data_IF_434507436253
#
_entry.id   IF_434507436253
#
_cell.length_a   1.000
_cell.length_b   1.000
_cell.length_c   1.000
_cell.angle_alpha   90.00
_cell.angle_beta   90.00
_cell.angle_gamma   90.00
#
_symmetry.space_group_name_H-M   'P 1'
#
loop_
_entity.id
_entity.type
_entity.pdbx_description
1 polymer ?
#
# COMPACT_ATOMS: atom_id res chain seq x y z
N UNK A 1 27.80 9.35 19.88
CA UNK A 1 26.34 8.11 19.39
C UNK A 1 26.45 8.08 18.03
N UNK A 2 26.55 7.55 17.04
CA UNK A 2 26.33 7.33 15.81
C UNK A 2 25.34 6.83 15.35
N UNK A 3 24.08 8.05 15.20
CA UNK A 3 22.76 7.65 14.82
C UNK A 3 22.57 6.24 13.45
N UNK A 4 22.24 5.24 13.46
CA UNK A 4 22.14 4.11 12.30
C UNK A 4 22.01 4.93 11.07
N UNK A 5 22.56 4.68 9.90
CA UNK A 5 21.68 5.60 8.66
C UNK A 5 21.04 4.81 8.79
N UNK A 6 20.11 3.68 8.78
CA UNK A 6 19.04 3.14 8.72
C UNK A 6 17.69 4.43 9.44
N UNK A 7 18.27 4.60 11.06
CA UNK A 7 16.74 5.23 11.69
C UNK A 7 17.45 6.51 10.54
N UNK A 8 17.81 7.26 9.66
CA UNK A 8 17.78 8.12 9.27
C UNK A 8 16.78 8.16 7.94
N UNK A 9 16.45 6.95 7.47
CA UNK A 9 15.06 6.93 6.26
C UNK A 9 14.14 6.92 6.58
N UNK A 10 13.42 8.19 6.55
CA UNK A 10 11.83 8.67 6.65
C UNK A 10 10.82 8.09 5.33
N UNK A 11 9.77 7.37 6.02
CA UNK A 11 9.06 7.38 5.01
C UNK A 11 7.32 7.81 5.37
N UNK A 12 6.72 8.26 3.89
CA UNK A 12 5.38 8.43 4.20
C UNK A 12 4.16 7.03 4.18
N UNK A 13 4.39 6.31 3.17
CA UNK A 13 3.76 5.23 2.92
C UNK A 13 5.11 3.70 3.09
N UNK A 14 4.16 3.31 3.47
CA UNK A 14 5.02 1.94 4.00
C UNK A 14 3.98 0.70 3.86
N UNK A 15 4.67 -0.78 3.90
CA UNK A 15 3.87 -1.96 3.73
C UNK A 15 4.45 -2.92 4.55
N UNK A 16 3.87 -3.10 5.38
CA UNK A 16 3.70 -4.35 6.28
C UNK A 16 3.47 -5.85 5.79
N UNK A 17 4.55 -7.09 6.02
CA UNK A 17 4.58 -8.31 5.27
C UNK A 17 4.58 -8.93 6.61
N UNK A 18 3.87 -9.82 6.94
CA UNK A 18 4.80 -10.91 7.51
C UNK A 18 3.14 -12.27 7.72
N UNK A 19 3.97 -13.59 7.85
CA UNK A 19 3.16 -14.96 8.02
C UNK A 19 2.43 -14.72 9.27
N UNK A 20 1.30 -15.83 8.78
CA UNK A 20 0.57 -15.58 10.22
C UNK A 20 0.86 -16.23 11.70
N UNK A 21 1.84 -17.58 11.09
CA UNK A 21 2.73 -18.32 12.25
C UNK A 21 3.85 -17.42 12.94
N UNK A 22 4.34 -16.00 12.33
CA UNK A 22 4.87 -15.08 13.24
C UNK A 22 4.37 -14.54 13.85
N UNK A 23 3.26 -13.46 13.36
CA UNK A 23 2.33 -13.19 13.76
C UNK A 23 2.03 -13.73 14.80
N UNK A 24 1.82 -14.90 15.37
CA UNK A 24 1.28 -15.85 16.31
C UNK A 24 2.52 -15.99 17.79
N UNK A 25 3.46 -16.01 16.55
CA UNK A 25 4.93 -15.80 17.91
C UNK A 25 5.14 -14.64 18.51
N UNK A 26 4.61 -13.54 17.69
CA UNK A 26 4.73 -12.40 18.48
C UNK A 26 3.89 -11.99 18.81
N UNK A 27 3.07 -12.84 19.68
CA UNK A 27 1.26 -12.49 20.10
C UNK A 27 0.85 -11.24 19.66
N UNK A 28 1.06 -10.94 18.36
CA UNK A 28 0.07 -10.20 16.93
C UNK A 28 -1.55 -10.64 16.92
N UNK A 29 -2.42 -10.03 16.15
CA UNK A 29 -3.39 -10.61 15.42
C UNK A 29 -3.60 -11.00 14.67
N UNK A 30 -4.13 -12.64 14.84
CA UNK A 30 -3.76 -13.84 13.59
C UNK A 30 -5.09 -13.41 11.90
N UNK A 31 -6.13 -12.57 12.72
CA UNK A 31 -7.05 -12.63 11.77
C UNK A 31 -7.31 -10.99 11.11
N UNK A 32 -7.67 -10.99 10.07
CA UNK A 32 -6.93 -9.55 8.75
C UNK A 32 -8.03 -8.43 9.64
N UNK A 33 -9.15 -8.54 9.94
CA UNK A 33 -9.96 -7.53 10.98
C UNK A 33 -9.36 -7.24 12.18
N UNK A 34 -8.46 -8.12 13.37
CA UNK A 34 -8.02 -7.51 14.58
C UNK A 34 -7.00 -6.95 14.09
N UNK A 35 -5.75 -7.51 12.99
CA UNK A 35 -4.66 -6.96 12.61
C UNK A 35 -4.90 -5.51 12.59
N UNK A 36 -6.39 -5.43 11.34
CA UNK A 36 -6.24 -3.99 11.00
C UNK A 36 -6.45 -3.04 12.24
N UNK A 37 -7.56 -3.18 12.98
CA UNK A 37 -7.85 -2.24 14.19
C UNK A 37 -6.24 -2.48 14.95
N UNK A 38 -5.52 -2.83 15.34
CA UNK A 38 -4.55 -2.93 16.00
C UNK A 38 -3.35 -2.18 15.40
N UNK A 39 -3.25 -2.36 14.64
CA UNK A 39 -2.49 -1.44 12.85
C UNK A 39 -2.91 -0.19 13.06
N UNK A 40 -4.02 0.06 13.06
CA UNK A 40 -4.51 1.73 13.00
C UNK A 40 -4.30 2.38 14.23
N UNK A 41 -4.60 1.54 15.64
CA UNK A 41 -4.81 1.99 16.66
C UNK A 41 -3.41 1.87 17.27
N UNK A 42 -2.15 1.32 16.89
CA UNK A 42 -1.41 1.53 16.69
C UNK A 42 0.01 2.53 16.16
N UNK A 43 -0.45 2.43 15.26
CA UNK A 43 0.18 3.41 14.15
C UNK A 43 -0.12 5.10 13.79
N UNK A 44 -1.52 5.12 13.55
CA UNK A 44 -2.45 6.46 13.58
C UNK A 44 -2.27 6.53 12.39
N UNK A 45 -1.79 5.41 11.32
CA UNK A 45 -2.13 5.99 9.95
C UNK A 45 -3.40 6.99 9.53
N UNK A 46 -2.86 7.88 8.36
CA UNK A 46 -3.83 8.67 7.32
C UNK A 46 -4.89 7.72 6.81
N UNK A 47 -4.16 6.92 6.24
CA UNK A 47 -4.79 5.56 5.51
C UNK A 47 -4.15 4.05 5.43
N UNK A 48 -5.09 3.57 5.97
CA UNK A 48 -4.99 1.89 5.82
C UNK A 48 -5.74 1.17 5.39
N UNK A 49 -5.44 -0.12 4.76
CA UNK A 49 -5.79 -1.27 4.54
C UNK A 49 -4.80 -2.44 4.79
N UNK A 50 -5.65 -3.37 4.64
CA UNK A 50 -4.96 -4.90 5.19
C UNK A 50 -6.00 -6.08 4.39
N UNK A 51 -5.28 -7.28 3.92
CA UNK A 51 -5.65 -8.38 3.50
C UNK A 51 -4.79 -9.56 3.47
N UNK A 52 -5.73 -10.56 3.46
CA UNK A 52 -4.46 -11.58 3.38
C UNK A 52 -4.43 -12.45 2.09
N UNK A 53 -3.42 -12.25 2.09
CA UNK A 53 -2.85 -13.54 0.91
C UNK A 53 -2.55 -14.75 1.47
N UNK A 54 -3.43 -15.80 0.81
CA UNK A 54 -3.54 -17.45 1.00
C UNK A 54 -3.46 -17.96 -0.20
N UNK A 55 -2.94 -17.32 -1.71
CA UNK A 55 -3.32 -18.17 -3.31
C UNK A 55 -2.25 -17.49 -3.95
N UNK A 56 -1.21 -17.61 -2.82
CA UNK A 56 0.35 -17.09 -3.69
C UNK A 56 0.99 -18.18 -4.24
N UNK A 57 1.10 -17.94 -5.00
CA UNK A 57 2.61 -19.35 -5.94
C UNK A 57 3.78 -18.35 -6.25
N UNK A 58 5.07 -19.43 -5.41
CA UNK A 58 6.19 -19.11 -5.33
C UNK A 58 6.98 -19.40 -6.73
N UNK A 59 8.33 -18.52 -7.10
CA UNK A 59 8.88 -18.91 -8.12
C UNK A 59 8.59 -20.96 -8.41
N UNK A 60 9.39 -21.72 -7.29
CA UNK A 60 9.22 -22.43 -7.62
C UNK A 60 7.66 -23.38 -8.17
N UNK A 61 6.53 -22.91 -8.26
CA UNK A 61 5.40 -23.20 -8.47
C UNK A 61 4.69 -24.17 -7.07
N UNK A 62 5.27 -23.41 -5.85
CA UNK A 62 5.03 -24.04 -4.42
C UNK A 62 3.99 -23.39 -3.56
N UNK A 63 3.26 -23.26 -3.08
CA UNK A 63 1.78 -22.53 -2.37
C UNK A 63 2.37 -21.47 -1.77
N UNK A 64 2.76 -20.35 -2.01
CA UNK A 64 3.35 -19.74 -0.37
C UNK A 64 2.83 -19.56 0.85
N UNK A 65 3.39 -19.64 2.20
CA UNK A 65 2.33 -19.37 3.20
C UNK A 65 1.39 -18.31 3.53
N UNK A 66 0.96 -18.76 4.11
CA UNK A 66 -0.56 -17.41 4.53
C UNK A 66 -0.20 -16.49 4.81
N UNK A 67 -0.12 -14.88 4.12
CA UNK A 67 0.69 -13.80 5.06
C UNK A 67 0.30 -12.37 4.98
N UNK A 68 -0.09 -11.54 5.82
CA UNK A 68 -0.94 -10.20 5.77
C UNK A 68 0.41 -9.39 4.91
N UNK A 69 -0.66 -8.35 4.41
CA UNK A 69 0.12 -7.19 3.44
C UNK A 69 -0.61 -6.41 4.34
N UNK A 70 -0.34 -5.50 5.11
CA UNK A 70 -0.67 -3.85 5.16
C UNK A 70 -0.51 -2.63 5.22
N UNK A 71 -1.00 -1.86 4.17
CA UNK A 71 -0.49 -0.83 3.68
C UNK A 71 -0.77 0.35 4.65
N UNK A 72 -0.23 1.46 4.55
CA UNK A 72 -0.38 2.09 5.42
C UNK A 72 0.35 3.53 4.97
N UNK A 73 -0.15 5.03 4.76
CA UNK A 73 0.01 6.22 4.74
C UNK A 73 -0.26 6.96 5.49
N UNK A 74 1.09 7.67 6.06
CA UNK A 74 0.97 9.07 7.42
C UNK A 74 1.23 10.29 6.74
N UNK A 75 0.23 11.19 7.22
CA UNK A 75 0.81 12.42 7.51
C UNK A 75 1.75 13.26 7.52
N UNK A 76 2.87 12.84 8.35
CA UNK A 76 4.15 13.46 7.95
C UNK A 76 5.18 11.88 8.27
N UNK A 77 6.32 11.85 7.60
CA UNK A 77 7.35 11.04 7.48
C UNK A 77 8.00 10.13 8.86
N UNK A 78 7.62 9.33 8.49
CA UNK A 78 7.76 8.39 10.20
C UNK A 78 9.49 7.23 9.85
N UNK A 79 9.87 7.09 11.08
CA UNK A 79 11.25 5.80 11.32
C UNK A 79 10.10 4.65 10.86
N UNK A 80 10.97 4.13 9.92
CA UNK A 80 10.38 1.99 10.10
C UNK A 80 11.24 1.68 10.95
N UNK A 81 12.01 1.81 11.40
CA UNK A 81 12.39 1.48 12.73
C UNK A 81 11.39 1.25 14.16
N UNK A 82 11.33 2.89 14.22
CA UNK A 82 10.43 3.24 15.22
C UNK A 82 9.21 2.74 15.28
N UNK A 83 8.52 1.93 14.12
CA UNK A 83 7.00 1.11 13.84
C UNK A 83 7.75 -0.10 14.21
N UNK A 84 8.33 -0.85 14.05
CA UNK A 84 9.01 -1.80 14.22
C UNK A 84 9.52 -2.12 15.90
N UNK A 85 9.74 -1.77 16.19
CA UNK A 85 10.07 -1.31 17.77
C UNK A 85 8.34 -1.06 18.57
N UNK A 86 7.98 -0.97 17.99
CA UNK A 86 6.27 -0.73 18.73
C UNK A 86 5.33 -2.25 18.71
N UNK A 87 5.61 -2.73 17.84
CA UNK A 87 5.06 -4.13 17.68
C UNK A 87 6.18 -5.05 17.85
N UNK A 88 7.14 -5.19 18.25
CA UNK A 88 8.62 -5.72 18.99
C UNK A 88 8.71 -6.98 17.59
N UNK A 89 8.57 -6.23 16.66
CA UNK A 89 9.06 -6.74 14.92
C UNK A 89 10.22 -6.61 14.31
N UNK A 90 10.55 -7.01 13.25
CA UNK A 90 11.84 -6.97 12.88
C UNK A 90 11.51 -5.81 11.38
N UNK A 91 12.37 -4.64 11.70
CA UNK A 91 12.01 -3.65 10.37
C UNK A 91 12.06 -3.77 9.15
N UNK A 92 12.55 -4.94 8.69
CA UNK A 92 12.58 -5.77 7.52
C UNK A 92 11.24 -6.27 6.75
N UNK A 93 10.51 -6.96 7.92
CA UNK A 93 9.15 -6.71 7.30
C UNK A 93 7.98 -5.44 7.16
N UNK A 94 9.12 -4.42 7.12
CA UNK A 94 8.23 -3.08 6.64
C UNK A 94 8.93 -2.63 5.14
N UNK A 95 8.29 -2.44 4.17
CA UNK A 95 8.73 -2.22 2.97
C UNK A 95 8.44 -0.40 2.87
N UNK A 96 9.58 -0.04 2.23
CA UNK A 96 8.94 1.39 1.99
C UNK A 96 8.48 1.38 1.16
N UNK A 97 7.64 2.37 0.39
CA UNK A 97 7.17 3.09 -0.96
C UNK A 97 7.63 4.26 -1.06
N UNK A 98 8.91 4.45 -1.27
CA UNK A 98 9.97 5.43 -1.15
C UNK A 98 9.60 6.08 -2.38
N UNK A 99 9.29 7.67 -2.52
CA UNK A 99 9.15 8.58 -3.46
C UNK A 99 8.71 10.05 -3.09
N UNK A 100 8.66 11.37 -3.76
CA UNK A 100 8.35 12.62 -3.69
C UNK A 100 6.88 12.81 -3.96
N UNK A 101 6.54 11.60 -4.58
CA UNK A 101 5.55 11.66 -5.29
C UNK A 101 4.37 10.71 -5.06
N UNK A 102 2.91 11.10 -5.02
CA UNK A 102 1.85 10.86 -4.85
C UNK A 102 1.58 9.09 -5.31
N UNK A 103 2.27 8.50 -6.40
CA UNK A 103 1.93 7.41 -7.08
C UNK A 103 2.13 6.88 -6.02
N UNK A 104 2.68 6.54 -5.48
CA UNK A 104 3.73 5.36 -4.47
C UNK A 104 2.54 5.09 -3.43
N UNK A 105 1.27 5.82 -3.16
CA UNK A 105 0.68 5.39 -2.38
C UNK A 105 -0.43 4.34 -3.09
N UNK A 106 -0.67 4.95 -4.43
CA UNK A 106 -1.88 4.24 -5.07
C UNK A 106 -1.17 2.97 -5.42
N UNK A 107 0.33 2.89 -6.13
CA UNK A 107 1.25 1.45 -6.09
C UNK A 107 1.34 0.38 -5.30
N UNK A 108 1.08 1.46 -4.05
CA UNK A 108 1.11 0.32 -2.67
C UNK A 108 -0.75 -0.19 -2.22
N UNK A 109 -1.13 0.11 -2.75
CA UNK A 109 -2.50 0.18 -2.74
C UNK A 109 -2.93 -0.67 -3.33
N UNK A 110 -2.58 -0.93 -4.90
CA UNK A 110 -2.91 -1.63 -6.23
C UNK A 110 -2.56 -2.70 -6.03
N UNK A 111 -0.89 -3.00 -5.07
CA UNK A 111 -0.44 -4.03 -4.75
C UNK A 111 -1.19 -4.98 -4.01
N UNK A 112 -1.73 -4.66 -2.70
CA UNK A 112 -2.70 -5.29 -1.76
C UNK A 112 -3.25 -6.92 -2.59
N UNK A 113 -4.10 -5.99 -4.54
CA UNK A 113 -4.65 -6.90 -4.87
C UNK A 113 -3.75 -7.54 -5.84
N UNK A 114 -2.89 -7.11 -5.89
CA UNK A 114 -2.00 -7.80 -7.34
C UNK A 114 -2.22 -7.06 -8.65
N UNK A 115 -2.88 -5.63 -8.29
CA UNK A 115 -3.47 -5.07 -9.42
C UNK A 115 -2.18 -4.02 -9.64
N UNK A 116 -1.32 -4.41 -9.92
CA UNK A 116 0.06 -3.29 -9.94
C UNK A 116 0.68 -3.92 -11.44
N UNK A 117 1.56 -3.34 -12.85
CA UNK A 117 2.33 -3.70 -13.45
C UNK A 117 2.83 -5.00 -13.69
N UNK A 118 3.66 -5.06 -12.37
CA UNK A 118 4.48 -5.99 -12.35
C UNK A 118 4.11 -6.96 -11.39
N UNK A 119 2.72 -7.30 -11.49
CA UNK A 119 1.98 -8.36 -10.49
C UNK A 119 1.05 -9.30 -11.13
N UNK A 120 0.51 -8.56 -12.59
CA UNK A 120 -0.30 -9.23 -13.38
C UNK A 120 -0.21 -10.94 -13.32
N UNK A 121 0.76 -11.27 -13.07
CA UNK A 121 1.14 -12.67 -12.99
C UNK A 121 0.76 -13.76 -11.81
N UNK A 122 0.86 -12.67 -11.02
CA UNK A 122 0.65 -12.78 -9.22
C UNK A 122 -1.13 -13.87 -9.53
N UNK A 123 -1.77 -14.33 -8.53
CA UNK A 123 -3.44 -14.06 -8.12
C UNK A 123 -3.71 -13.04 -8.14
N UNK A 124 -4.84 -12.53 -8.89
CA UNK A 124 -5.16 -11.68 -8.28
C UNK A 124 -6.32 -11.48 -7.74
N UNK A 125 -6.39 -10.65 -5.96
CA UNK A 125 -7.26 -10.73 -5.45
C UNK A 125 -8.62 -9.78 -5.51
N UNK A 126 -9.73 -10.04 -4.56
CA UNK A 126 -10.48 -8.91 -5.21
C UNK A 126 -10.61 -7.79 -4.07
N UNK A 127 -11.33 -6.84 -4.19
CA UNK A 127 -10.72 -5.35 -3.68
C UNK A 127 -11.66 -5.47 -2.92
N UNK A 128 -12.61 -6.60 -2.65
CA UNK A 128 -13.93 -6.64 -1.25
C UNK A 128 -12.92 -7.31 -0.22
N UNK A 129 -11.60 -8.08 -0.67
CA UNK A 129 -11.21 -9.02 0.63
C UNK A 129 -10.31 -7.95 1.36
N UNK A 130 -10.16 -6.80 0.70
CA UNK A 130 -9.48 -5.60 1.23
C UNK A 130 -10.26 -5.19 2.86
N UNK A 131 -9.91 -5.06 4.40
CA UNK A 131 -10.19 -4.03 4.90
C UNK A 131 -9.62 -2.82 4.95
N UNK A 132 -10.44 -1.92 5.02
CA UNK A 132 -9.87 -0.69 4.84
C UNK A 132 -10.52 0.86 5.63
N UNK A 133 -9.78 1.80 5.73
CA UNK A 133 -10.17 2.77 6.75
C UNK A 133 -10.67 3.84 6.09
N UNK A 134 -11.08 3.55 4.07
CA UNK A 134 -11.41 4.43 3.18
C UNK A 134 -12.38 3.27 2.43
N UNK A 135 -12.67 3.91 0.91
CA UNK A 135 -13.57 3.44 -0.03
C UNK A 135 -12.54 2.73 -0.39
N UNK A 136 -11.82 1.36 -0.51
CA UNK A 136 -11.17 1.00 -1.19
C UNK A 136 -11.11 0.52 -2.74
N UNK A 137 -12.37 -0.11 -3.05
CA UNK A 137 -12.61 0.03 -4.29
C UNK A 137 -12.39 1.37 -5.36
N UNK A 138 -13.49 2.47 -4.72
CA UNK A 138 -13.24 4.09 -5.32
C UNK A 138 -11.68 3.87 -5.52
N UNK A 139 -11.19 4.09 -4.63
CA UNK A 139 -9.85 4.52 -4.55
C UNK A 139 -9.11 3.88 -6.04
N UNK A 140 -8.83 2.29 -5.86
CA UNK A 140 -8.76 1.71 -7.21
C UNK A 140 -9.21 2.04 -8.49
N UNK A 141 -10.64 2.40 -8.62
CA UNK A 141 -10.76 2.41 -9.84
C UNK A 141 -10.11 3.88 -10.08
N UNK A 142 -10.03 5.03 -9.05
CA UNK A 142 -9.44 6.03 -9.58
C UNK A 142 -7.92 6.40 -9.75
N UNK A 143 -7.49 5.10 -9.17
CA UNK A 143 -5.49 4.94 -9.05
C UNK A 143 -5.35 4.07 -10.74
N UNK A 144 -6.40 2.95 -10.62
CA UNK A 144 -5.82 2.10 -11.62
C UNK A 144 -6.74 2.42 -13.03
N UNK A 145 -7.86 3.08 -12.87
CA UNK A 145 -8.18 4.13 -14.28
C UNK A 145 -7.34 5.00 -14.82
N UNK A 146 -7.07 4.41 -16.46
CA UNK A 146 -6.44 5.56 -17.10
C UNK A 146 -6.56 6.97 -17.07
N UNK A 147 -6.59 7.78 -15.52
CA UNK A 147 -6.88 9.01 -15.87
C UNK A 147 -5.24 10.03 -16.16
N UNK A 148 -4.55 9.59 -16.19
CA UNK A 148 -3.45 10.10 -17.10
C UNK A 148 -3.84 10.19 -18.41
N UNK A 149 -4.04 9.66 -19.06
CA UNK A 149 -4.46 9.92 -20.38
C UNK A 149 -6.24 10.28 -20.80
N UNK A 150 -7.23 9.87 -19.85
CA UNK A 150 -8.71 10.62 -19.76
C UNK A 150 -8.31 11.87 -19.34
N UNK A 151 -7.71 12.47 -18.75
CA UNK A 151 -7.62 13.57 -18.15
C UNK A 151 -6.69 14.47 -19.48
N UNK A 152 -5.85 13.93 -19.33
CA UNK A 152 -5.00 14.77 -21.11
C UNK A 152 -5.85 14.74 -22.21
N UNK A 153 -6.57 13.53 -22.60
CA UNK A 153 -7.54 13.77 -23.22
C UNK A 153 -8.62 14.66 -23.46
N UNK A 154 -9.16 14.88 -22.65
CA UNK A 154 -10.57 15.47 -22.06
C UNK A 154 -10.05 16.80 -21.78
N UNK A 155 -8.45 17.52 -21.04
CA UNK A 155 -8.03 19.11 -21.17
C UNK A 155 -7.66 19.10 -22.43
N UNK A 156 -6.90 18.43 -23.33
CA UNK A 156 -6.78 18.89 -25.01
C UNK A 156 -7.86 18.85 -25.63
N UNK A 157 -9.43 17.99 -25.36
CA UNK A 157 -10.33 18.48 -26.18
C UNK A 157 -11.32 19.80 -25.27
N UNK A 158 -11.10 20.12 -24.62
CA UNK A 158 -11.68 21.10 -23.53
C UNK A 158 -10.62 22.45 -24.52
N UNK A 159 -9.31 22.95 -24.35
CA UNK A 159 -8.20 23.18 -25.43
C UNK A 159 -8.46 23.54 -26.75
N UNK A 160 -8.64 22.42 -27.24
CA UNK A 160 -9.30 22.61 -28.40
C UNK A 160 -10.76 23.53 -28.23
N UNK A 161 -11.40 23.03 -28.10
CA UNK A 161 -12.99 23.56 -28.36
C UNK A 161 -13.13 24.96 -27.82
N UNK A 162 -11.81 25.12 -26.56
CA UNK A 162 -12.10 26.63 -26.03
C UNK A 162 -11.36 27.61 -26.41
N UNK A 163 -9.80 27.36 -26.93
CA UNK A 163 -8.72 27.65 -26.46
C UNK A 163 -8.79 28.79 -27.90
N UNK A 164 -9.11 28.84 -28.65
CA UNK A 164 -9.44 29.42 -30.06
C UNK A 164 -10.20 30.85 -29.66
N UNK A 165 -10.15 31.46 -28.63
CA UNK A 165 -10.88 32.71 -28.64
C UNK A 165 -10.34 34.03 -28.21
N UNK A 166 -8.49 33.52 -28.55
CA UNK A 166 -7.76 35.05 -28.61
C UNK A 166 -7.58 35.34 -29.84
N UNK A 167 -8.13 35.46 -31.55
CA UNK A 167 -8.17 35.99 -32.38
C UNK A 167 -9.37 36.39 -32.83
N UNK A 168 -9.73 37.61 -31.71
CA UNK A 168 -10.49 38.39 -32.47
C UNK A 168 -10.22 39.81 -32.27
#
# INVERSE_FOLDING_TARGET
>A
MTKNRLDQIKNRTIMYTNQIDTLEALGLPTTRDELFEHFKTTFEPLYIAAILHDKDIGLDGSTVKPHFHVGMRFENPISITAQAKKINDRYQNFIAFDGINRNNTNNMMSYLTHQTKDSQSKFQYSPHDVKANFNYSEWLEMSGGSIAISRKAEINTLLKEFGDIENV
#
